data_IF_473890687933
#
_entry.id   IF_473890687933
#
_cell.length_a   1.000
_cell.length_b   1.000
_cell.length_c   1.000
_cell.angle_alpha   90.00
_cell.angle_beta   90.00
_cell.angle_gamma   90.00
#
_symmetry.space_group_name_H-M   'P 1'
#
loop_
_entity.id
_entity.type
_entity.pdbx_description
1 polymer ?
#
# COMPACT_ATOMS: atom_id res chain seq x y z
N UNK A 1 -5.39 -3.70 -15.13
CA UNK A 1 -5.65 -2.28 -14.42
C UNK A 1 -5.48 -1.00 -14.88
N UNK A 2 -4.53 -0.64 -16.09
CA UNK A 2 -4.44 0.42 -16.79
C UNK A 2 -5.68 0.93 -17.26
N UNK A 3 -7.02 0.45 -17.97
CA UNK A 3 -8.31 0.91 -18.24
C UNK A 3 -8.67 1.83 -16.90
N UNK A 4 -8.40 1.73 -15.32
CA UNK A 4 -8.99 1.83 -14.53
C UNK A 4 -8.49 3.13 -14.18
N UNK A 5 -7.27 3.21 -14.17
CA UNK A 5 -6.26 4.49 -14.23
C UNK A 5 -6.71 5.77 -14.80
N UNK A 6 -6.59 5.05 -16.56
CA UNK A 6 -7.19 6.28 -17.73
C UNK A 6 -8.59 6.40 -17.07
N UNK A 7 -9.39 6.14 -16.82
CA UNK A 7 -11.09 6.22 -16.49
C UNK A 7 -10.76 7.32 -15.58
N UNK A 8 -10.06 6.90 -14.07
CA UNK A 8 -10.33 7.88 -13.33
C UNK A 8 -8.86 8.96 -13.32
N UNK A 9 -8.16 9.51 -13.84
CA UNK A 9 -7.75 10.80 -14.86
C UNK A 9 -8.31 11.45 -15.42
N UNK A 10 -9.42 10.74 -16.54
CA UNK A 10 -10.51 11.35 -17.37
C UNK A 10 -11.63 11.95 -16.72
N UNK A 11 -12.11 11.41 -15.59
CA UNK A 11 -12.94 11.78 -14.88
C UNK A 11 -13.01 12.54 -13.36
N UNK A 12 -11.36 12.92 -13.29
CA UNK A 12 -11.15 13.08 -11.87
C UNK A 12 -11.31 12.40 -10.73
N UNK A 13 -11.52 10.84 -10.85
CA UNK A 13 -11.62 10.57 -9.85
C UNK A 13 -10.54 9.60 -9.34
N UNK A 14 -10.38 9.22 -7.59
CA UNK A 14 -9.38 8.94 -6.99
C UNK A 14 -9.97 7.34 -6.65
N UNK A 15 -8.84 6.92 -7.00
CA UNK A 15 -8.57 5.59 -6.95
C UNK A 15 -8.23 5.13 -5.11
N UNK A 16 -8.67 4.16 -4.39
CA UNK A 16 -8.08 3.99 -3.35
C UNK A 16 -7.97 2.43 -3.51
N UNK A 17 -6.74 2.00 -3.67
CA UNK A 17 -6.36 0.46 -4.36
C UNK A 17 -5.77 -0.35 -2.87
N UNK A 18 -6.31 -1.80 -2.49
CA UNK A 18 -6.21 -2.22 -1.46
C UNK A 18 -5.31 -3.35 -2.11
N UNK A 19 -3.95 -3.30 -1.68
CA UNK A 19 -3.18 -4.20 -2.22
C UNK A 19 -2.79 -5.35 -1.03
N UNK A 20 -3.45 -5.46 -0.14
CA UNK A 20 -3.08 -6.52 1.03
C UNK A 20 -2.46 -7.61 0.70
N UNK A 21 -3.33 -8.20 0.07
CA UNK A 21 -3.20 -9.80 -0.75
C UNK A 21 -2.06 -10.06 -1.87
N UNK A 22 -1.67 -8.58 -2.48
CA UNK A 22 -0.43 -8.58 -3.13
C UNK A 22 0.54 -10.07 -3.59
N UNK A 23 0.87 -10.11 -1.67
CA UNK A 23 2.00 -11.20 -1.57
C UNK A 23 1.77 -12.83 -2.08
N UNK A 24 0.26 -13.00 -2.61
CA UNK A 24 -0.15 -14.26 -2.93
C UNK A 24 -0.33 -14.40 -4.31
N UNK A 25 0.10 -13.00 -5.13
CA UNK A 25 -0.17 -12.99 -6.66
C UNK A 25 0.95 -13.91 -7.21
N UNK A 26 0.56 -15.27 -7.73
CA UNK A 26 1.62 -16.05 -8.89
C UNK A 26 1.80 -15.95 -10.42
N UNK A 27 1.08 -15.23 -10.98
CA UNK A 27 0.60 -14.89 -12.15
C UNK A 27 1.77 -13.93 -12.44
N UNK A 28 3.06 -13.80 -13.31
CA UNK A 28 3.95 -12.70 -13.57
C UNK A 28 3.21 -12.10 -13.77
N UNK A 29 2.13 -11.66 -15.15
CA UNK A 29 1.93 -10.28 -15.62
C UNK A 29 0.45 -9.98 -15.19
N UNK A 30 0.21 -10.29 -13.43
CA UNK A 30 -0.66 -9.35 -12.84
C UNK A 30 0.13 -8.82 -11.99
N UNK A 31 -0.32 -7.06 -12.24
CA UNK A 31 0.54 -6.35 -11.35
C UNK A 31 0.20 -6.12 -9.60
N UNK A 32 1.48 -6.38 -9.02
CA UNK A 32 1.47 -6.43 -7.68
C UNK A 32 1.09 -5.15 -7.09
N UNK A 33 1.30 -3.68 -7.94
CA UNK A 33 0.92 -2.47 -7.46
C UNK A 33 0.12 -1.82 -8.16
N UNK A 34 -0.51 -1.20 -8.04
CA UNK A 34 -1.31 -0.03 -8.65
C UNK A 34 -0.66 1.05 -9.86
N UNK A 35 0.67 1.23 -9.17
CA UNK A 35 1.80 2.28 -9.57
C UNK A 35 2.49 1.81 -10.74
N UNK A 36 2.49 0.27 -10.96
CA UNK A 36 2.89 -0.29 -12.50
C UNK A 36 1.69 -0.09 -13.49
N UNK A 37 1.16 0.80 -13.18
CA UNK A 37 0.23 1.55 -14.48
C UNK A 37 0.67 3.00 -14.45
N UNK A 38 0.62 3.43 -16.13
CA UNK A 38 1.22 5.06 -16.42
C UNK A 38 0.19 5.60 -15.73
N UNK A 39 0.13 6.81 -15.42
CA UNK A 39 -0.74 7.67 -15.16
C UNK A 39 -1.33 7.36 -13.69
N UNK A 40 -1.02 6.46 -12.37
CA UNK A 40 -1.23 6.47 -11.55
C UNK A 40 -0.70 7.13 -10.64
N UNK A 41 -0.05 7.81 -10.58
CA UNK A 41 0.34 8.61 -9.35
C UNK A 41 -0.50 9.73 -9.61
N UNK A 42 -1.12 9.87 -10.30
CA UNK A 42 -2.32 11.15 -10.60
C UNK A 42 -3.41 10.87 -9.53
N UNK A 43 -4.09 9.97 -9.65
CA UNK A 43 -5.11 9.32 -9.28
C UNK A 43 -5.15 8.23 -8.26
N UNK A 44 -4.10 7.55 -8.31
CA UNK A 44 -4.28 6.15 -7.05
C UNK A 44 -3.48 6.35 -5.84
N UNK A 45 -4.12 6.08 -4.40
CA UNK A 45 -3.94 5.90 -3.15
C UNK A 45 -3.38 4.54 -3.03
N UNK A 46 -2.72 3.37 -2.81
CA UNK A 46 -2.49 2.32 -2.34
C UNK A 46 -2.41 2.07 -0.76
N UNK A 47 -3.10 1.36 -0.39
CA UNK A 47 -3.12 0.56 0.50
C UNK A 47 -2.30 -0.77 0.73
N UNK A 48 -1.31 -1.45 1.60
CA UNK A 48 -1.00 -2.26 1.80
C UNK A 48 -0.91 -2.48 3.23
N UNK A 49 -1.21 -3.90 3.71
CA UNK A 49 -0.94 -4.95 4.98
C UNK A 49 -0.26 -5.96 4.77
N UNK A 50 0.52 -5.81 6.95
CA UNK A 50 1.68 -6.70 6.85
C UNK A 50 0.71 -7.84 7.63
N UNK A 51 -0.83 -8.08 7.78
CA UNK A 51 -1.66 -8.95 8.11
C UNK A 51 -1.78 -10.10 7.66
N UNK A 52 -1.64 -9.84 6.41
CA UNK A 52 -1.79 -10.87 5.18
C UNK A 52 -0.26 -11.66 4.86
N UNK A 53 0.46 -10.76 4.49
CA UNK A 53 2.03 -10.87 4.07
C UNK A 53 2.96 -11.55 5.07
N UNK A 54 2.70 -11.07 6.22
CA UNK A 54 3.25 -11.46 7.05
C UNK A 54 2.85 -11.90 8.58
N UNK A 55 1.36 -12.36 8.07
CA UNK A 55 0.57 -12.92 9.63
C UNK A 55 0.46 -11.79 10.34
N UNK A 56 0.70 -10.61 10.84
CA UNK A 56 0.60 -9.90 11.56
C UNK A 56 -0.95 -9.57 11.92
N UNK A 57 -1.87 -10.26 11.93
CA UNK A 57 -2.94 -10.14 12.17
C UNK A 57 -3.14 -9.69 14.07
N UNK A 58 -2.59 -10.40 14.56
CA UNK A 58 -2.15 -10.11 15.87
C UNK A 58 -1.23 -8.37 16.45
N UNK A 59 0.23 -8.24 15.22
CA UNK A 59 1.20 -7.61 15.71
C UNK A 59 0.80 -5.88 15.32
N UNK A 60 -0.50 -5.71 13.96
CA UNK A 60 -1.25 -5.06 13.61
C UNK A 60 -0.36 -3.97 12.59
N UNK A 61 -0.03 -3.83 11.85
CA UNK A 61 0.56 -3.03 10.93
C UNK A 61 0.13 -2.95 9.46
N UNK A 62 0.45 -1.50 9.05
CA UNK A 62 0.01 -1.19 7.59
C UNK A 62 0.77 -0.11 7.10
N UNK A 63 0.58 0.21 5.81
CA UNK A 63 1.50 1.55 5.15
C UNK A 63 0.12 1.57 4.37
N UNK A 64 -0.08 3.52 3.98
CA UNK A 64 -1.20 3.82 2.93
C UNK A 64 0.10 4.70 2.19
N UNK A 65 -0.21 4.79 1.38
CA UNK A 65 1.11 5.38 -0.24
C UNK A 65 -0.01 6.63 -0.93
N UNK A 66 0.37 7.08 -0.90
CA UNK A 66 0.14 8.66 -0.93
C UNK A 66 0.90 9.75 -2.04
N UNK A 67 0.75 9.64 -3.46
CA UNK A 67 1.21 10.75 -4.12
C UNK A 67 1.31 12.49 -3.79
N UNK A 68 2.21 12.58 -3.77
CA UNK A 68 2.35 14.04 -3.67
C UNK A 68 1.53 14.86 -5.07
N UNK A 69 1.46 14.24 -6.22
CA UNK A 69 0.94 14.24 -7.42
C UNK A 69 -0.26 14.73 -7.31
N UNK A 70 -1.36 13.64 -6.68
CA UNK A 70 -2.96 13.67 -6.13
C UNK A 70 -3.22 14.89 -5.85
N UNK A 71 -4.40 15.97 -6.62
CA UNK A 71 -4.47 17.14 -6.14
C UNK A 71 -6.58 16.95 -6.19
N UNK A 72 -6.69 17.62 -5.43
CA UNK A 72 -8.65 17.91 -5.58
C UNK A 72 -8.25 20.08 -5.40
N UNK A 73 -8.35 20.31 -6.60
CA UNK A 73 -8.34 21.52 -7.06
C UNK A 73 -6.81 21.64 -6.90
N UNK A 74 -6.01 22.93 -6.02
CA UNK A 74 -4.60 23.31 -5.85
C UNK A 74 -4.36 22.00 -4.43
N UNK A 75 -5.56 21.62 -3.36
CA UNK A 75 -4.94 20.86 -2.18
C UNK A 75 -4.19 19.40 -2.82
N UNK A 76 -3.07 19.60 -2.32
CA UNK A 76 -2.73 18.07 -2.13
C UNK A 76 -3.52 16.74 -1.41
N UNK A 77 -3.78 15.64 -1.79
CA UNK A 77 -4.48 15.09 -1.01
C UNK A 77 -3.40 14.49 0.32
N UNK A 78 -2.08 14.08 -0.10
CA UNK A 78 -0.85 13.89 0.70
C UNK A 78 -0.81 14.64 1.80
N UNK A 79 -1.17 16.40 1.93
CA UNK A 79 -1.15 17.08 3.31
C UNK A 79 -2.31 17.23 3.85
N UNK A 80 -3.55 16.91 3.23
CA UNK A 80 -4.55 16.67 3.84
C UNK A 80 -4.29 15.30 4.77
N UNK A 81 -3.54 14.20 4.53
CA UNK A 81 -3.57 13.01 5.39
C UNK A 81 -2.40 13.11 6.21
N UNK A 82 -1.97 13.76 5.74
CA UNK A 82 -0.50 14.07 6.84
C UNK A 82 -0.87 14.58 7.88
N UNK A 83 -1.57 15.87 7.76
CA UNK A 83 -2.52 16.76 8.70
C UNK A 83 -3.27 15.65 10.11
N UNK A 84 -4.20 14.89 9.03
CA UNK A 84 -5.20 13.96 10.05
C UNK A 84 -4.30 12.92 10.39
N UNK A 85 -3.35 12.52 9.96
CA UNK A 85 -2.37 11.47 10.77
C UNK A 85 -1.51 11.95 11.86
N UNK A 86 -1.17 13.12 11.88
CA UNK A 86 -0.57 13.80 12.92
C UNK A 86 -1.10 14.23 14.14
N UNK A 87 -2.52 14.28 13.88
CA UNK A 87 -3.77 14.83 15.04
C UNK A 87 -4.68 13.64 15.33
N UNK A 88 -5.19 13.01 14.49
CA UNK A 88 -5.99 11.63 15.03
C UNK A 88 -5.14 10.42 14.94
N UNK A 89 -4.17 10.24 15.25
CA UNK A 89 -3.23 8.79 15.01
C UNK A 89 -1.76 9.39 16.39
N UNK A 90 -1.59 8.61 17.26
CA UNK A 90 -0.34 8.56 17.62
C UNK A 90 0.93 7.35 17.29
N UNK A 91 0.81 7.47 15.84
CA UNK A 91 2.23 6.70 15.16
C UNK A 91 1.65 4.81 15.16
N UNK A 92 2.26 3.92 14.72
CA UNK A 92 2.66 2.44 14.91
C UNK A 92 3.43 2.38 16.32
N UNK A 93 3.31 1.64 17.19
CA UNK A 93 4.77 1.23 18.03
C UNK A 93 5.59 0.82 17.85
N UNK A 94 6.77 1.32 18.02
CA UNK A 94 8.07 1.13 17.70
C UNK A 94 8.34 -0.31 17.87
N UNK A 95 7.92 -1.51 18.56
CA UNK A 95 8.12 -2.45 18.52
C UNK A 95 7.67 -3.29 17.27
N UNK A 96 6.26 -2.91 17.00
CA UNK A 96 5.49 -3.10 15.98
C UNK A 96 6.19 -2.88 14.37
N UNK A 97 6.47 -1.12 14.55
CA UNK A 97 7.67 -1.33 13.01
C UNK A 97 9.19 -1.87 13.14
N UNK A 98 9.54 -2.14 14.40
CA UNK A 98 10.81 -3.29 14.56
C UNK A 98 10.43 -4.63 13.63
N UNK A 99 9.25 -5.16 14.27
CA UNK A 99 8.61 -6.12 13.44
C UNK A 99 8.26 -6.15 11.78
N UNK A 100 8.34 -4.90 11.59
CA UNK A 100 8.17 -4.48 10.21
C UNK A 100 9.18 -4.34 9.18
N UNK A 101 10.07 -4.25 9.97
CA UNK A 101 11.49 -3.71 9.33
C UNK A 101 12.41 -4.91 9.57
N UNK A 102 11.65 -6.44 10.08
CA UNK A 102 12.32 -7.52 10.18
C UNK A 102 12.18 -8.15 8.91
N UNK A 103 10.60 -8.04 8.52
CA UNK A 103 10.64 -9.00 7.31
C UNK A 103 10.99 -8.54 5.89
N UNK A 104 11.42 -7.09 6.31
CA UNK A 104 12.23 -6.72 4.91
C UNK A 104 13.64 -7.46 5.36
N UNK A 105 14.17 -8.23 6.01
CA UNK A 105 15.32 -8.80 6.23
C UNK A 105 15.37 -10.05 5.19
N UNK A 106 16.87 -10.75 4.70
CA UNK A 106 16.87 -12.11 4.16
C UNK A 106 16.31 -13.72 4.52
N UNK A 107 16.45 -13.27 6.13
CA UNK A 107 15.81 -13.72 6.70
C UNK A 107 14.03 -13.76 7.10
N UNK A 108 13.76 -12.79 6.80
CA UNK A 108 11.98 -12.39 6.80
C UNK A 108 11.63 -12.71 5.29
N UNK A 109 12.37 -12.13 4.48
CA UNK A 109 11.75 -12.64 3.26
C UNK A 109 11.57 -14.50 2.95
N UNK A 110 12.67 -15.14 3.64
CA UNK A 110 12.46 -16.40 3.24
C UNK A 110 12.07 -16.92 4.20
N UNK A 111 11.16 -16.71 5.06
CA UNK A 111 9.93 -17.09 6.42
C UNK A 111 8.90 -16.62 5.62
N UNK A 112 8.55 -15.41 4.74
CA UNK A 112 7.48 -14.95 4.14
C UNK A 112 7.15 -15.63 2.75
N UNK A 113 7.97 -16.16 2.00
CA UNK A 113 8.31 -16.93 1.12
C UNK A 113 7.32 -18.23 1.53
N UNK A 114 8.10 -18.88 2.58
CA UNK A 114 7.58 -20.29 2.92
C UNK A 114 6.44 -20.00 3.28
N UNK A 115 6.20 -19.12 3.98
CA UNK A 115 4.37 -19.19 4.92
C UNK A 115 3.53 -18.46 3.73
N UNK A 116 3.69 -17.76 2.56
CA UNK A 116 2.89 -17.69 1.24
C UNK A 116 2.67 -19.08 0.14
N UNK A 117 4.19 -20.00 0.40
CA UNK A 117 3.81 -20.78 -0.55
C UNK A 117 2.93 -22.08 0.30
N UNK A 118 3.06 -22.27 1.17
CA UNK A 118 1.74 -22.77 2.46
C UNK A 118 0.18 -22.56 1.61
N UNK A 119 -0.10 -21.55 0.79
CA UNK A 119 -1.65 -21.51 0.64
C UNK A 119 -1.54 -21.18 -0.44
#
# INVERSE_FOLDING_TARGET
LQEWVDYANRTGSVIIYDAAYEAYISEKEVPHSIYECEGARTCAIEIRSFSKNAGFTGVRLSATVIPKDIKSGDVMLHSLWARRHGTKFNGAPYIVQRAGEAVYSEAGKAQLKEQVAYY
#
